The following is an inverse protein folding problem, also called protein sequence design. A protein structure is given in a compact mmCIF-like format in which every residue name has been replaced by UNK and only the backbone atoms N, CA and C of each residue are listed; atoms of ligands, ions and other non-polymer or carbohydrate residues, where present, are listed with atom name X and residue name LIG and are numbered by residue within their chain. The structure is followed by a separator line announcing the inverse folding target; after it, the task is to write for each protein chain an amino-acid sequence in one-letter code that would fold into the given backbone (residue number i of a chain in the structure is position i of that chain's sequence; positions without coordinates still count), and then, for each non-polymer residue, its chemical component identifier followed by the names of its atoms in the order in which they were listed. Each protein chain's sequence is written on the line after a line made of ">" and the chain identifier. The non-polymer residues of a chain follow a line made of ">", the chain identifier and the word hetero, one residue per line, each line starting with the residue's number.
data_IF_708814094937
#
_entry.id   IF_708814094937
#
_cell.length_a   1.000
_cell.length_b   1.000
_cell.length_c   1.000
_cell.angle_alpha   90.00
_cell.angle_beta   90.00
_cell.angle_gamma   90.00
#
_symmetry.space_group_name_H-M   'P 1'
#
loop_
_entity.id
_entity.type
_entity.pdbx_description
1 polymer ?
#
# COMPACT_ATOMS: atom_id res chain seq x y z
N UNK A 1 -5.78 16.92 -13.84
CA UNK A 1 -7.37 17.24 -13.05
C UNK A 1 -7.35 16.01 -12.20
N UNK A 2 -7.63 16.26 -11.16
CA UNK A 2 -8.43 14.74 -10.08
C UNK A 2 -9.64 15.34 -9.95
N UNK A 3 -10.49 14.13 -9.82
CA UNK A 3 -11.50 14.35 -9.15
C UNK A 3 -11.77 13.00 -8.14
N UNK A 4 -12.10 13.37 -6.53
CA UNK A 4 -11.90 12.47 -5.57
C UNK A 4 -13.67 12.49 -4.58
N UNK A 5 -13.95 10.97 -4.58
CA UNK A 5 -15.15 11.04 -3.46
C UNK A 5 -15.00 10.35 -2.34
N UNK A 6 -15.49 10.33 -1.52
CA UNK A 6 -15.30 9.38 -0.52
C UNK A 6 -15.98 9.38 0.75
N UNK A 7 -16.79 8.35 1.83
CA UNK A 7 -17.20 8.49 2.85
C UNK A 7 -16.16 7.87 3.90
N UNK A 8 -16.19 8.50 4.96
CA UNK A 8 -15.15 8.05 5.77
C UNK A 8 -16.54 7.71 7.51
N UNK A 9 -16.47 6.56 7.79
CA UNK A 9 -17.28 6.07 8.63
C UNK A 9 -16.70 5.13 10.18
N UNK A 10 -17.09 5.97 11.26
CA UNK A 10 -16.69 5.91 12.56
C UNK A 10 -17.68 5.12 13.18
N UNK A 11 -17.96 4.01 13.39
CA UNK A 11 -19.39 2.99 13.83
C UNK A 11 -19.10 3.05 15.48
N UNK A 12 -17.76 3.02 15.58
CA UNK A 12 -17.25 2.94 16.96
C UNK A 12 -15.78 3.97 17.23
N UNK A 13 -16.03 4.59 18.35
CA UNK A 13 -14.93 5.30 18.97
C UNK A 13 -13.39 4.66 18.27
N UNK A 14 -13.18 3.27 18.49
CA UNK A 14 -12.04 2.30 18.22
C UNK A 14 -11.89 1.78 16.87
N UNK A 15 -13.03 2.12 15.74
CA UNK A 15 -12.97 1.97 14.40
C UNK A 15 -13.04 3.12 13.61
N UNK A 16 -12.18 2.95 12.58
CA UNK A 16 -12.23 3.66 11.08
C UNK A 16 -12.34 3.57 10.44
N UNK A 17 -13.52 3.34 9.59
CA UNK A 17 -13.45 2.66 8.02
C UNK A 17 -13.46 4.05 7.08
N UNK A 18 -12.67 4.30 6.34
CA UNK A 18 -11.95 5.33 4.87
C UNK A 18 -12.66 4.40 3.52
N UNK A 19 -13.40 4.67 2.73
CA UNK A 19 -13.82 4.27 1.34
C UNK A 19 -13.63 5.23 0.04
N UNK A 20 -12.88 5.47 -0.48
CA UNK A 20 -12.47 6.54 -1.48
C UNK A 20 -12.35 6.18 -3.00
N UNK A 21 -13.44 6.87 -3.76
CA UNK A 21 -13.14 6.84 -5.44
C UNK A 21 -12.19 7.58 -5.98
N UNK A 22 -11.28 7.16 -6.78
CA UNK A 22 -10.88 8.37 -7.72
C UNK A 22 -10.40 8.65 -9.31
N UNK A 23 -10.39 9.74 -9.79
CA UNK A 23 -9.99 10.03 -10.82
C UNK A 23 -9.17 10.81 -11.00
N UNK A 24 -7.92 10.52 -12.00
CA UNK A 24 -6.66 11.72 -12.01
C UNK A 24 -6.43 11.10 -13.37
N UNK A 25 -6.62 12.63 -13.96
CA UNK A 25 -5.52 13.02 -15.44
C UNK A 25 -4.85 13.72 -15.41
N UNK A 26 -3.62 13.25 -15.91
CA UNK A 26 -1.90 13.65 -15.51
C UNK A 26 -2.02 13.61 -16.93
N UNK A 27 -1.39 14.94 -17.80
CA UNK A 27 -0.89 15.13 -18.64
C UNK A 27 1.10 15.54 -18.56
N UNK A 28 1.01 15.11 -20.11
CA UNK A 28 2.95 15.23 -20.14
C UNK A 28 4.18 14.77 -19.45
N UNK A 29 3.45 13.57 -19.14
CA UNK A 29 4.54 13.05 -17.88
C UNK A 29 5.57 12.62 -18.81
N UNK A 30 6.81 12.91 -17.93
CA UNK A 30 8.27 12.17 -18.83
C UNK A 30 7.96 10.75 -18.45
N UNK A 31 8.32 10.03 -19.96
CA UNK A 31 8.69 8.43 -19.68
C UNK A 31 10.36 8.22 -19.93
N UNK A 32 10.71 7.60 -19.52
CA UNK A 32 12.09 7.09 -19.37
C UNK A 32 12.20 6.14 -20.60
N UNK A 33 13.05 6.42 -21.17
CA UNK A 33 13.25 4.81 -22.03
C UNK A 33 14.53 4.45 -22.29
N UNK A 34 14.76 3.09 -23.03
CA UNK A 34 16.31 2.73 -22.64
C UNK A 34 16.74 3.62 -23.08
N UNK A 35 18.19 3.56 -23.51
CA UNK A 35 19.60 3.97 -23.27
C UNK A 35 19.68 5.79 -23.04
N UNK A 36 18.36 5.84 -22.30
CA UNK A 36 18.33 7.29 -21.52
C UNK A 36 17.38 7.87 -22.65
N UNK A 37 16.68 7.47 -23.62
CA UNK A 37 15.91 8.16 -24.50
C UNK A 37 14.69 8.55 -23.56
N UNK A 38 14.01 9.80 -23.62
CA UNK A 38 12.55 10.61 -22.73
C UNK A 38 11.33 10.58 -23.67
N UNK A 39 10.39 10.16 -24.04
CA UNK A 39 9.35 10.39 -24.52
C UNK A 39 8.10 11.17 -23.03
N UNK A 40 6.99 11.91 -24.02
CA UNK A 40 5.38 12.54 -23.05
C UNK A 40 4.69 11.28 -23.52
N UNK A 41 4.30 11.45 -22.23
CA UNK A 41 3.04 10.49 -21.74
C UNK A 41 1.75 10.53 -22.44
N UNK A 42 1.86 11.67 -23.37
CA UNK A 42 0.58 12.23 -23.65
C UNK A 42 -0.38 12.10 -22.54
N UNK A 43 -1.84 11.76 -22.04
CA UNK A 43 -2.40 12.28 -21.56
C UNK A 43 -2.79 10.35 -20.79
N UNK A 44 -2.18 10.46 -19.40
CA UNK A 44 -2.66 10.19 -18.36
C UNK A 44 -4.07 9.53 -17.61
N UNK A 45 -4.63 8.44 -17.52
CA UNK A 45 -5.93 8.67 -16.79
C UNK A 45 -5.95 7.25 -16.30
N UNK A 46 -5.89 7.33 -14.45
CA UNK A 46 -5.84 6.63 -13.77
C UNK A 46 -6.97 6.52 -13.06
N UNK A 47 -7.87 5.50 -12.61
CA UNK A 47 -9.13 5.30 -11.51
C UNK A 47 -9.25 4.42 -11.17
N UNK A 48 -9.50 3.94 -10.04
CA UNK A 48 -9.72 3.55 -8.83
C UNK A 48 -10.18 4.03 -7.70
N UNK A 49 -10.57 2.84 -6.26
CA UNK A 49 -10.64 3.41 -4.87
C UNK A 49 -9.68 2.46 -4.29
N UNK A 50 -9.89 2.98 -2.65
CA UNK A 50 -9.31 2.74 -1.87
C UNK A 50 -10.17 2.47 -0.48
N UNK A 51 -9.66 1.34 0.25
CA UNK A 51 -10.48 1.21 1.40
C UNK A 51 -9.49 0.93 2.23
N UNK A 52 -9.63 1.53 3.85
CA UNK A 52 -8.78 1.94 4.68
C UNK A 52 -9.87 1.28 6.02
N UNK A 53 -9.18 0.54 7.05
CA UNK A 53 -9.98 0.36 7.71
C UNK A 53 -8.87 0.14 9.30
N UNK A 54 -9.19 0.75 10.21
CA UNK A 54 -8.43 0.55 11.83
C UNK A 54 -9.69 0.41 12.38
N UNK A 55 -9.19 -0.55 13.72
CA UNK A 55 -9.97 -0.95 14.52
C UNK A 55 -8.69 -1.27 15.81
N UNK A 56 -9.24 -1.12 16.77
CA UNK A 56 -8.74 -1.09 18.72
C UNK A 56 -9.87 -2.11 18.78
N UNK A 57 -9.34 -3.59 19.12
CA UNK A 57 -9.83 -4.27 20.26
C UNK A 57 -9.08 -4.10 21.37
N UNK A 58 -10.72 -4.65 22.59
CA UNK A 58 -9.74 -4.27 24.08
C UNK A 58 -8.56 -5.04 24.37
N UNK A 59 -7.54 -4.01 25.39
CA UNK A 59 -6.70 -4.49 25.70
C UNK A 59 -5.32 -4.33 24.23
N UNK A 60 -5.74 -3.55 24.35
CA UNK A 60 -4.38 -2.78 23.01
C UNK A 60 -3.84 -3.66 22.19
N UNK A 61 -5.05 -4.55 21.17
CA UNK A 61 -4.85 -4.70 20.19
C UNK A 61 -5.57 -4.22 18.46
N UNK A 62 -4.46 -3.87 17.93
CA UNK A 62 -4.70 -3.14 17.11
C UNK A 62 -4.48 -3.93 15.49
N UNK A 63 -5.59 -3.26 14.53
CA UNK A 63 -6.29 -4.27 13.54
C UNK A 63 -5.87 -3.10 12.02
N UNK A 64 -5.09 -3.01 11.30
CA UNK A 64 -4.95 -1.98 9.76
C UNK A 64 -5.23 -3.14 8.96
N UNK A 65 -6.28 -2.72 8.46
CA UNK A 65 -6.29 -3.19 6.40
C UNK A 65 -6.29 -2.61 5.96
N UNK A 66 -5.96 -2.48 4.85
CA UNK A 66 -5.85 -1.52 3.19
C UNK A 66 -5.99 -2.45 2.40
N UNK A 67 -6.83 -1.60 1.33
CA UNK A 67 -6.87 -2.68 -0.16
C UNK A 67 -7.30 -1.11 -1.24
N UNK A 68 -6.42 -1.05 -2.43
CA UNK A 68 -6.21 -0.46 -3.25
C UNK A 68 -6.11 -0.82 -4.18
N UNK A 69 -7.65 -0.75 -5.66
CA UNK A 69 -7.48 -0.65 -6.50
C UNK A 69 -7.61 0.53 -7.86
N UNK A 70 -6.12 -0.14 -8.72
CA UNK A 70 -5.97 1.32 -9.38
C UNK A 70 -5.57 0.74 -10.79
N UNK A 71 -6.25 1.62 -11.70
CA UNK A 71 -6.29 1.44 -13.48
C UNK A 71 -5.81 2.30 -14.29
N UNK A 72 -4.64 2.00 -14.64
CA UNK A 72 -4.05 3.55 -15.34
C UNK A 72 -4.26 3.13 -16.73
N UNK A 73 -4.77 3.95 -17.69
CA UNK A 73 -4.75 3.75 -18.92
C UNK A 73 -4.10 5.21 -19.51
N UNK A 74 -3.03 5.19 -20.92
CA UNK A 74 -2.66 5.98 -21.12
C UNK A 74 -3.71 6.23 -22.78
N UNK A 75 -4.29 7.73 -22.78
CA UNK A 75 -4.67 8.13 -24.49
C UNK A 75 -4.04 7.99 -25.91
N UNK A 76 -2.18 7.74 -25.25
CA UNK A 76 -1.79 7.81 -26.15
C UNK A 76 -0.95 6.71 -26.98
N UNK A 77 -0.21 6.33 -25.40
CA UNK A 77 0.61 4.58 -24.99
C UNK A 77 -0.41 3.73 -24.61
N UNK A 78 -1.20 3.01 -25.22
CA UNK A 78 -1.84 1.35 -24.54
C UNK A 78 -0.23 0.65 -23.86
N UNK A 79 0.44 1.02 -24.06
CA UNK A 79 1.83 0.06 -23.11
C UNK A 79 1.95 0.33 -21.82
N UNK A 80 1.24 1.33 -21.33
CA UNK A 80 1.46 1.64 -19.74
C UNK A 80 0.30 1.45 -18.75
N UNK A 81 1.15 0.19 -18.15
CA UNK A 81 -0.02 -0.82 -17.80
C UNK A 81 1.43 -1.31 -15.78
N UNK A 82 2.40 -0.37 -15.90
CA UNK A 82 3.21 -1.05 -15.33
C UNK A 82 3.35 -0.79 -13.64
N UNK A 83 2.02 -0.48 -13.02
CA UNK A 83 1.83 -0.12 -11.56
C UNK A 83 0.84 -1.88 -11.49
N UNK A 84 0.78 -2.09 -10.25
CA UNK A 84 0.03 -2.82 -9.66
C UNK A 84 -1.33 -2.77 -9.61
N UNK A 85 -2.55 -3.44 -10.49
CA UNK A 85 -3.73 -2.52 -10.15
C UNK A 85 -4.36 -3.38 -8.95
N UNK A 86 -3.59 -4.28 -7.90
CA UNK A 86 -4.35 -4.94 -6.99
C UNK A 86 -3.01 -4.37 -5.90
N UNK A 87 -3.28 -3.65 -4.55
CA UNK A 87 -2.75 -3.75 -3.59
C UNK A 87 -3.01 -3.90 -1.99
N UNK A 88 -2.61 -4.82 -1.49
CA UNK A 88 -3.40 -4.71 0.14
C UNK A 88 -2.47 -4.92 1.47
N UNK A 89 -2.58 -4.62 2.43
CA UNK A 89 -1.88 -4.96 3.54
C UNK A 89 -3.30 -5.48 4.44
N UNK A 90 -2.61 -6.51 5.37
CA UNK A 90 -3.48 -6.25 6.76
C UNK A 90 -2.24 -6.76 7.98
N UNK A 91 -2.18 -5.28 8.69
CA UNK A 91 -1.50 -5.64 10.03
C UNK A 91 -2.20 -5.96 11.17
N UNK A 92 -1.46 -5.88 12.44
CA UNK A 92 -1.88 -6.61 13.47
C UNK A 92 -0.88 -6.02 15.03
N UNK A 93 -0.79 -5.88 15.80
CA UNK A 93 -0.04 -5.22 16.59
C UNK A 93 -1.02 -5.36 18.30
N UNK A 94 -0.10 -6.32 19.42
CA UNK A 94 -0.45 -6.05 20.63
C UNK A 94 0.54 -5.49 21.47
N UNK A 95 -0.33 -4.88 22.40
CA UNK A 95 0.63 -4.17 23.20
C UNK A 95 0.32 -4.61 24.41
N UNK A 96 1.73 -5.56 25.24
CA UNK A 96 0.99 -5.95 26.81
C UNK A 96 2.03 -5.34 27.79
N UNK A 97 2.00 -5.38 28.69
CA UNK A 97 2.31 -4.58 29.73
C UNK A 97 1.41 -3.14 30.28
N UNK A 98 1.16 -2.69 31.48
CA UNK A 98 0.29 -1.35 31.71
C UNK A 98 1.11 0.16 31.00
N UNK A 99 0.74 1.39 31.29
CA UNK A 99 1.67 2.26 30.84
C UNK A 99 2.66 2.99 31.80
N UNK A 100 2.70 2.40 32.85
CA UNK A 100 3.79 2.96 33.92
C UNK A 100 4.72 1.98 34.43
N UNK A 101 4.66 1.20 33.23
CA UNK A 101 6.04 -0.24 33.48
C UNK A 101 6.54 -0.22 31.86
N UNK A 102 7.75 -1.36 31.85
CA UNK A 102 7.90 -1.49 30.25
C UNK A 102 6.84 -2.03 29.49
N UNK A 103 6.61 -1.85 28.76
CA UNK A 103 5.77 -2.10 27.24
C UNK A 103 6.67 -3.11 26.48
N UNK A 104 5.76 -3.89 25.93
CA UNK A 104 6.25 -5.17 24.57
C UNK A 104 5.33 -4.84 23.77
N UNK A 105 5.55 -4.44 22.64
CA UNK A 105 4.75 -4.31 21.32
C UNK A 105 5.31 -5.00 20.25
N UNK A 106 4.76 -6.04 20.09
CA UNK A 106 4.78 -7.49 19.36
C UNK A 106 3.44 -7.19 17.90
N UNK A 107 4.37 -7.17 16.91
CA UNK A 107 3.68 -6.77 15.55
C UNK A 107 3.58 -8.22 14.62
N UNK A 108 2.76 -7.89 13.46
CA UNK A 108 3.01 -9.05 12.34
C UNK A 108 1.98 -7.86 10.79
N UNK A 109 2.59 -8.48 9.83
CA UNK A 109 2.06 -7.75 8.86
C UNK A 109 2.20 -8.49 7.27
N UNK A 110 0.97 -8.58 6.43
CA UNK A 110 1.14 -9.13 5.39
C UNK A 110 0.75 -7.79 4.26
N UNK A 111 1.75 -7.79 3.59
CA UNK A 111 1.91 -6.73 2.49
C UNK A 111 1.23 -7.60 0.73
N UNK A 112 0.53 -7.09 0.07
CA UNK A 112 0.28 -7.88 -1.56
C UNK A 112 0.93 -6.86 -1.97
N UNK A 113 1.23 -6.94 -3.28
CA UNK A 113 1.62 -6.51 -4.30
C UNK A 113 1.07 -7.22 -5.89
N UNK A 114 -0.06 -6.53 -6.23
CA UNK A 114 -0.66 -7.43 -7.44
C UNK A 114 0.73 -7.44 -8.51
N UNK A 115 0.27 -8.14 -9.76
CA UNK A 115 1.07 -8.67 -11.04
C UNK A 115 1.13 -7.18 -11.90
N UNK A 116 2.43 -6.47 -12.57
CA UNK A 116 2.43 -5.44 -12.58
C UNK A 116 2.74 -5.85 -14.53
N UNK A 117 2.64 -5.17 -15.68
CA UNK A 117 2.88 -5.73 -17.41
C UNK A 117 3.65 -4.43 -17.55
N UNK A 118 4.87 -4.64 -17.78
CA UNK A 118 5.50 -3.79 -18.88
C UNK A 118 5.60 -3.94 -20.32
N UNK A 119 5.25 -2.99 -21.09
CA UNK A 119 5.20 -3.40 -22.16
C UNK A 119 6.08 -2.39 -23.04
N UNK A 120 6.01 -2.61 -24.63
CA UNK A 120 6.67 -1.98 -25.50
C UNK A 120 5.71 -1.86 -26.62
N UNK A 121 6.17 -1.22 -28.22
CA UNK A 121 5.27 -1.79 -28.91
C UNK A 121 5.31 -3.14 -29.81
N UNK A 122 5.93 -3.89 -29.12
CA UNK A 122 6.50 -5.46 -29.82
C UNK A 122 6.44 -6.21 -28.73
N UNK A 123 6.96 -5.85 -27.61
CA UNK A 123 6.65 -6.55 -26.63
C UNK A 123 5.95 -6.82 -24.94
N UNK A 124 5.77 -7.66 -24.65
CA UNK A 124 4.94 -7.75 -23.24
C UNK A 124 5.80 -8.32 -21.92
N UNK A 125 6.07 -7.89 -21.18
CA UNK A 125 6.79 -8.37 -19.53
C UNK A 125 6.04 -8.55 -18.74
N UNK A 126 5.36 -9.42 -18.00
CA UNK A 126 5.05 -9.70 -16.76
C UNK A 126 5.44 -9.83 -15.96
N UNK A 127 5.53 -8.93 -14.36
CA UNK A 127 6.17 -9.35 -13.63
C UNK A 127 5.46 -9.52 -12.42
N UNK A 128 5.37 -11.15 -11.86
CA UNK A 128 4.48 -11.68 -11.41
C UNK A 128 4.19 -10.83 -9.62
N UNK A 129 3.15 -11.04 -9.08
CA UNK A 129 2.63 -10.60 -7.94
C UNK A 129 3.55 -11.25 -6.59
N UNK A 130 3.80 -10.47 -5.59
CA UNK A 130 4.41 -10.61 -4.43
C UNK A 130 3.31 -10.68 -3.28
N UNK A 131 3.72 -11.63 -2.15
CA UNK A 131 3.44 -11.09 -1.34
C UNK A 131 4.60 -11.27 -0.24
N UNK A 132 4.56 -10.21 0.80
CA UNK A 132 5.74 -10.23 1.92
C UNK A 132 4.95 -10.25 3.11
N UNK A 133 5.50 -11.16 4.46
CA UNK A 133 5.16 -10.88 5.67
C UNK A 133 6.21 -10.24 6.11
N UNK A 134 5.82 -9.24 7.05
CA UNK A 134 6.85 -8.33 8.00
C UNK A 134 6.70 -8.80 9.00
N UNK A 135 7.02 -8.09 10.48
CA UNK A 135 7.22 -8.45 11.93
C UNK A 135 8.39 -6.82 12.52
N UNK A 136 7.07 -7.29 13.74
CA UNK A 136 7.90 -5.65 14.63
C UNK A 136 8.01 -6.23 15.93
N UNK A 137 9.43 -6.55 16.30
CA UNK A 137 9.04 -6.41 18.25
C UNK A 137 9.60 -4.87 19.05
N UNK A 138 9.22 -4.12 19.55
CA UNK A 138 9.32 -3.11 20.75
C UNK A 138 9.11 -3.06 21.49
N UNK A 139 10.03 -2.67 22.63
CA UNK A 139 9.97 -2.01 23.92
C UNK A 139 10.34 -0.73 24.35
N UNK A 140 9.13 -0.43 24.96
CA UNK A 140 8.93 1.07 25.22
C UNK A 140 8.94 1.10 27.01
N UNK A 141 9.81 1.89 27.49
CA UNK A 141 10.26 1.89 28.64
C UNK A 141 10.50 3.02 28.92
N UNK A 142 9.45 4.01 30.21
CA UNK A 142 10.00 5.59 30.46
C UNK A 142 10.14 6.25 28.83
N UNK A 143 11.54 7.01 28.74
CA UNK A 143 12.05 7.60 27.71
C UNK A 143 12.59 6.96 26.63
N UNK A 144 12.51 5.44 26.69
CA UNK A 144 13.70 4.64 25.47
C UNK A 144 12.22 4.55 25.34
N UNK A 145 12.92 3.38 23.55
CA UNK A 145 12.37 2.77 23.37
C UNK A 145 13.43 1.89 21.88
N UNK A 146 13.17 0.58 22.01
CA UNK A 146 14.14 -0.28 21.13
C UNK A 146 12.87 -0.59 20.47
N UNK A 147 13.34 -1.08 18.95
CA UNK A 147 12.64 -1.70 18.24
C UNK A 147 13.50 -2.49 17.30
N UNK A 148 13.12 -3.97 16.71
CA UNK A 148 13.57 -4.66 15.73
C UNK A 148 12.73 -5.00 14.96
N UNK A 149 12.84 -4.32 13.27
CA UNK A 149 11.85 -4.95 12.50
C UNK A 149 12.58 -5.34 11.73
N UNK A 150 11.66 -6.85 10.82
CA UNK A 150 11.77 -7.62 9.86
C UNK A 150 10.89 -7.37 8.24
N UNK A 151 11.53 -7.32 7.70
CA UNK A 151 10.90 -6.95 5.97
C UNK A 151 11.05 -7.91 5.19
N UNK A 152 10.17 -8.74 4.88
CA UNK A 152 10.36 -9.70 3.78
C UNK A 152 10.73 -10.91 5.20
N UNK A 153 9.67 -11.16 6.02
CA UNK A 153 10.74 -12.38 7.10
C UNK A 153 10.98 -13.66 6.36
N UNK A 154 10.37 -13.65 5.67
CA UNK A 154 9.88 -15.20 5.21
C UNK A 154 11.34 -15.26 3.75
N UNK A 155 11.81 -14.48 3.31
CA UNK A 155 12.56 -14.19 2.38
C UNK A 155 12.47 -14.51 1.24
N UNK A 156 11.47 -14.25 0.83
CA UNK A 156 10.91 -14.22 -0.92
C UNK A 156 11.83 -13.37 -1.98
N UNK A 157 12.11 -14.28 -3.06
CA UNK A 157 12.66 -13.47 -3.98
C UNK A 157 11.29 -13.19 -5.08
N UNK A 158 11.67 -12.36 -5.41
CA UNK A 158 10.86 -11.72 -6.59
C UNK A 158 11.58 -11.03 -8.11
#
# INVERSE_FOLDING_TARGET
>A
TQYEAGVKWQPAPSTLITATVFKIKERNRVLYLAAGGTEQSGVLNTKGFEIEASHTLPGNFELLANYGYSKLKSETNTSLDYMPRHTASLWSTKTFGLADEAQLRLGGGVVYSGKSVSTSAIWSIVTPSRTTVDALAEITWQDWRFALNATNLLNKKF
#
